data_IF_977622477690
#
_entry.id   IF_977622477690
#
_cell.length_a   1.000
_cell.length_b   1.000
_cell.length_c   1.000
_cell.angle_alpha   90.00
_cell.angle_beta   90.00
_cell.angle_gamma   90.00
#
_symmetry.space_group_name_H-M   'P 1'
#
loop_
_entity.id
_entity.type
_entity.pdbx_description
1 polymer ?
#
# COMPACT_ATOMS: atom_id res chain seq x y z
N UNK A 1 -16.33 43.44 13.59
CA UNK A 1 -16.58 42.09 12.41
C UNK A 1 -16.08 41.07 12.17
N UNK A 2 -14.70 41.23 12.39
CA UNK A 2 -14.00 40.28 11.75
C UNK A 2 -13.71 39.02 13.06
N UNK A 3 -13.97 39.11 14.12
CA UNK A 3 -14.22 38.37 15.65
C UNK A 3 -15.25 37.41 15.73
N UNK A 4 -16.62 38.14 14.81
CA UNK A 4 -17.83 36.84 14.70
C UNK A 4 -17.43 36.50 13.08
N UNK A 5 -17.05 36.60 12.46
CA UNK A 5 -16.32 35.27 11.21
C UNK A 5 -15.63 33.95 11.65
N UNK A 6 -15.17 34.30 13.19
CA UNK A 6 -14.20 33.11 13.78
C UNK A 6 -15.13 32.12 14.51
N UNK A 7 -16.07 32.59 14.86
CA UNK A 7 -17.10 31.62 15.50
C UNK A 7 -17.72 30.76 15.09
N UNK A 8 -17.92 30.79 14.02
CA UNK A 8 -18.21 29.54 12.96
C UNK A 8 -17.35 28.86 12.03
N UNK A 9 -17.39 27.56 11.94
CA UNK A 9 -16.49 26.89 11.40
C UNK A 9 -16.99 25.75 9.94
N UNK A 10 -16.52 26.63 8.79
CA UNK A 10 -17.10 25.73 7.74
C UNK A 10 -16.63 24.92 7.12
N UNK A 11 -17.12 24.03 6.97
CA UNK A 11 -15.95 22.95 6.11
C UNK A 11 -15.49 23.23 4.98
N UNK A 12 -13.77 23.53 4.77
CA UNK A 12 -12.83 23.79 3.51
C UNK A 12 -13.38 22.41 2.77
N UNK A 13 -13.65 21.36 2.59
CA UNK A 13 -13.68 20.25 1.42
C UNK A 13 -14.87 20.07 1.55
N UNK A 14 -15.86 18.75 0.90
CA UNK A 14 -16.91 17.72 1.30
C UNK A 14 -15.64 16.86 1.53
N UNK A 15 -16.26 15.76 2.89
CA UNK A 15 -15.93 14.50 3.44
C UNK A 15 -16.70 14.01 5.07
N UNK A 16 -16.06 13.56 5.17
CA UNK A 16 -16.50 12.55 6.50
C UNK A 16 -15.93 13.32 7.45
N UNK A 17 -17.00 13.46 8.44
CA UNK A 17 -16.06 13.62 9.84
C UNK A 17 -15.81 12.79 10.49
N UNK A 18 -14.72 12.60 10.84
CA UNK A 18 -14.10 11.65 11.25
C UNK A 18 -14.16 11.19 13.05
N UNK A 19 -14.17 12.31 13.55
CA UNK A 19 -13.94 12.76 14.65
C UNK A 19 -14.04 14.50 15.30
N UNK A 20 -15.43 14.54 16.36
CA UNK A 20 -15.24 15.81 17.00
C UNK A 20 -14.86 15.50 18.23
N UNK A 21 -13.53 16.51 18.59
CA UNK A 21 -13.08 16.78 19.58
C UNK A 21 -13.82 18.12 20.77
N UNK A 22 -14.08 17.68 22.21
CA UNK A 22 -14.44 18.43 23.03
C UNK A 22 -16.37 18.34 22.69
N UNK A 23 -17.03 18.76 23.76
CA UNK A 23 -18.28 18.76 24.32
C UNK A 23 -18.57 20.46 24.46
N UNK A 24 -19.97 20.74 24.03
CA UNK A 24 -20.58 21.83 24.14
C UNK A 24 -20.62 22.16 25.33
N UNK A 25 -20.06 24.10 25.31
CA UNK A 25 -19.84 24.65 26.36
C UNK A 25 -18.01 24.81 27.06
N UNK A 26 -17.39 23.81 26.56
CA UNK A 26 -15.95 23.57 27.02
C UNK A 26 -15.55 25.08 26.23
N UNK A 27 -14.25 25.19 26.64
CA UNK A 27 -13.68 26.01 26.12
C UNK A 27 -12.50 25.96 25.08
N UNK A 28 -12.55 25.96 23.64
CA UNK A 28 -11.69 25.29 22.83
C UNK A 28 -10.50 26.90 22.57
N UNK A 29 -9.36 26.40 23.09
CA UNK A 29 -8.18 27.27 22.81
C UNK A 29 -7.37 26.93 21.43
N UNK A 30 -7.22 28.01 20.99
CA UNK A 30 -6.11 28.39 19.96
C UNK A 30 -4.65 27.47 20.21
N UNK A 31 -4.14 26.90 19.37
CA UNK A 31 -3.14 26.17 19.43
C UNK A 31 -2.17 27.41 19.65
N UNK A 32 -1.28 27.12 20.92
CA UNK A 32 -0.04 27.86 20.85
C UNK A 32 1.05 27.45 19.87
N UNK A 33 1.54 28.49 19.29
CA UNK A 33 2.82 27.84 18.60
C UNK A 33 3.81 27.18 19.37
N UNK A 34 4.08 26.24 18.05
CA UNK A 34 4.80 24.98 18.46
C UNK A 34 4.25 23.87 19.13
N UNK A 35 3.05 24.24 19.66
CA UNK A 35 2.29 22.71 20.57
C UNK A 35 1.04 22.07 19.56
N UNK A 36 1.34 21.40 18.51
CA UNK A 36 0.14 20.46 18.46
C UNK A 36 -0.75 20.22 19.43
N UNK A 37 -1.82 21.05 19.08
CA UNK A 37 -3.20 20.37 19.56
C UNK A 37 -4.40 19.83 19.00
N UNK A 38 -5.25 19.05 18.84
CA UNK A 38 -5.98 17.98 18.11
C UNK A 38 -6.85 18.94 17.77
N UNK A 39 -7.29 19.07 16.23
CA UNK A 39 -8.50 19.33 15.65
C UNK A 39 -9.85 19.46 16.55
N UNK A 40 -10.86 20.69 16.37
CA UNK A 40 -11.46 20.43 17.31
C UNK A 40 -12.85 19.71 15.93
N UNK A 41 -12.82 19.55 15.03
CA UNK A 41 -13.04 18.72 14.09
C UNK A 41 -12.27 17.88 12.96
N UNK A 42 -12.16 17.10 13.04
CA UNK A 42 -11.42 16.02 11.98
C UNK A 42 -11.99 15.67 11.06
N UNK A 43 -11.78 15.93 9.53
CA UNK A 43 -12.65 15.93 8.59
C UNK A 43 -11.69 14.97 7.41
N UNK A 44 -12.35 14.15 6.92
CA UNK A 44 -11.48 13.46 5.99
C UNK A 44 -12.35 12.97 4.58
N UNK A 45 -11.16 13.52 3.80
CA UNK A 45 -11.48 13.33 2.11
C UNK A 45 -11.53 12.10 1.81
N UNK A 46 -12.67 11.06 1.69
CA UNK A 46 -12.44 9.78 1.42
C UNK A 46 -12.66 9.48 -0.09
N UNK A 47 -12.79 10.38 -1.07
CA UNK A 47 -13.04 10.77 -2.20
C UNK A 47 -12.11 10.04 -3.17
N UNK A 48 -10.77 9.77 -2.25
CA UNK A 48 -9.18 9.36 -3.48
C UNK A 48 -8.82 8.84 -2.25
N UNK A 49 -8.96 7.43 -2.08
CA UNK A 49 -8.09 6.23 -1.36
C UNK A 49 -7.19 6.06 -1.94
N UNK A 50 -5.78 6.30 -1.27
CA UNK A 50 -4.77 5.38 -1.81
C UNK A 50 -3.64 4.43 -0.32
N UNK A 51 -3.18 3.42 -0.98
CA UNK A 51 -2.48 3.15 -0.21
C UNK A 51 -0.85 3.67 0.03
N UNK A 52 -0.60 3.37 0.79
CA UNK A 52 0.87 3.95 1.66
C UNK A 52 1.84 2.90 2.26
N UNK A 53 2.48 2.10 1.28
CA UNK A 53 3.66 1.04 2.15
C UNK A 53 5.19 1.63 2.10
N UNK A 54 5.77 1.48 3.14
CA UNK A 54 7.07 1.41 3.44
C UNK A 54 7.97 0.20 2.38
N UNK A 55 8.67 0.58 1.41
CA UNK A 55 9.50 -0.29 0.74
C UNK A 55 10.86 -0.18 1.07
N UNK A 56 11.52 -1.53 1.24
CA UNK A 56 12.97 -1.55 1.75
C UNK A 56 13.62 -0.87 1.03
N UNK A 57 14.77 0.24 1.25
CA UNK A 57 15.78 1.18 0.22
C UNK A 57 16.27 0.08 -0.98
N UNK A 58 16.54 -1.03 -0.83
CA UNK A 58 17.65 -1.91 -1.33
C UNK A 58 16.54 -2.48 -2.62
N UNK A 59 15.56 -2.48 -2.57
CA UNK A 59 13.78 -2.37 -3.36
C UNK A 59 13.65 -1.66 -4.70
N UNK A 60 13.45 -0.19 -3.58
CA UNK A 60 12.80 1.18 -3.65
C UNK A 60 13.38 1.21 -5.46
N UNK A 61 14.54 1.31 -5.76
CA UNK A 61 15.29 1.51 -7.44
C UNK A 61 14.54 0.73 -8.40
N UNK A 62 13.59 -0.33 -8.17
CA UNK A 62 13.53 -1.42 -8.69
C UNK A 62 11.96 -0.95 -8.84
N UNK A 63 11.19 -0.28 -8.18
CA UNK A 63 10.06 0.37 -8.51
C UNK A 63 9.65 2.21 -8.98
N UNK A 64 8.60 1.85 -10.16
CA UNK A 64 8.57 2.95 -10.45
C UNK A 64 6.66 3.34 -11.09
N UNK A 65 6.42 4.55 -10.97
CA UNK A 65 4.95 4.91 -10.92
C UNK A 65 4.25 4.73 -12.05
N UNK A 66 2.77 4.16 -11.74
CA UNK A 66 2.29 3.31 -13.23
C UNK A 66 2.50 1.71 -13.26
N UNK A 67 3.78 1.06 -12.19
CA UNK A 67 3.52 -0.71 -12.77
C UNK A 67 2.79 -1.21 -12.09
N UNK A 68 1.94 -1.96 -12.15
CA UNK A 68 0.78 -3.29 -11.55
C UNK A 68 1.33 -3.56 -10.83
N UNK A 69 0.09 -3.54 -9.57
CA UNK A 69 0.76 -4.05 -7.57
C UNK A 69 -0.73 -5.03 -7.56
N UNK A 70 -0.34 -5.79 -6.81
CA UNK A 70 -1.36 -6.49 -6.40
C UNK A 70 -1.67 -6.09 -4.51
N UNK A 71 -2.93 -6.02 -4.34
CA UNK A 71 -3.33 -5.25 -3.10
C UNK A 71 -4.21 -6.36 -2.40
N UNK A 72 -3.90 -6.58 -0.95
CA UNK A 72 -4.28 -7.23 -0.08
C UNK A 72 -4.67 -6.83 1.10
N UNK A 73 -6.01 -6.67 1.68
CA UNK A 73 -6.45 -6.31 2.86
C UNK A 73 -6.68 -7.02 3.99
N UNK A 74 -5.97 -6.93 5.30
CA UNK A 74 -6.41 -7.57 6.58
C UNK A 74 -7.67 -7.85 6.77
N UNK A 75 -8.48 -6.27 6.18
CA UNK A 75 -10.07 -6.64 6.37
C UNK A 75 -10.90 -8.08 5.73
N UNK A 76 -10.25 -8.18 4.15
CA UNK A 76 -10.67 -8.70 3.38
C UNK A 76 -9.52 -10.26 2.74
N UNK A 77 -9.39 -10.79 3.41
CA UNK A 77 -7.90 -11.77 3.02
C UNK A 77 -8.46 -12.58 2.18
N UNK A 78 -9.20 -12.64 1.42
CA UNK A 78 -9.52 -13.50 0.61
C UNK A 78 -9.83 -13.29 -0.88
N UNK A 79 -9.46 -11.83 -0.73
CA UNK A 79 -9.87 -11.07 -1.78
C UNK A 79 -8.37 -10.19 -2.40
N UNK A 80 -8.25 -10.07 -3.65
CA UNK A 80 -7.06 -9.33 -4.09
C UNK A 80 -7.53 -8.39 -5.16
N UNK A 81 -6.98 -7.09 -4.68
CA UNK A 81 -7.34 -5.99 -5.83
C UNK A 81 -6.71 -5.61 -6.64
N UNK A 82 -6.94 -5.33 -8.04
CA UNK A 82 -5.36 -4.49 -9.04
C UNK A 82 -5.19 -3.74 -8.56
N UNK A 83 -3.65 -2.92 -8.79
CA UNK A 83 -4.13 -1.61 -8.87
C UNK A 83 -2.66 -1.08 -9.53
N UNK A 84 -2.33 0.22 -9.23
CA UNK A 84 -0.50 0.61 -9.51
C UNK A 84 -0.37 1.68 -8.70
N UNK A 85 1.15 1.63 -8.58
CA UNK A 85 1.56 2.70 -8.38
C UNK A 85 1.54 4.05 -8.62
N UNK A 86 1.20 4.94 -7.79
CA UNK A 86 1.52 6.44 -7.81
C UNK A 86 2.44 7.15 -8.02
N UNK A 87 2.78 7.16 -6.84
CA UNK A 87 4.29 8.00 -6.03
C UNK A 87 4.98 6.99 -5.44
N UNK A 88 6.07 7.29 -5.92
CA UNK A 88 7.31 7.06 -5.08
C UNK A 88 7.78 8.14 -4.40
N UNK A 89 8.24 7.93 -3.44
CA UNK A 89 8.67 9.29 -2.09
C UNK A 89 10.28 9.49 -2.69
N UNK A 90 10.91 10.67 -3.15
CA UNK A 90 12.02 10.96 -3.52
C UNK A 90 13.08 11.19 -2.37
N UNK A 91 12.56 10.44 -1.60
CA UNK A 91 13.70 10.42 0.04
C UNK A 91 13.38 8.89 0.73
N UNK A 92 14.37 8.76 1.53
CA UNK A 92 14.76 8.17 2.37
C UNK A 92 13.86 7.87 3.84
N UNK A 93 13.34 7.60 4.16
CA UNK A 93 13.08 7.43 5.66
C UNK A 93 13.63 6.58 6.57
N UNK A 94 14.57 7.28 7.36
CA UNK A 94 14.94 6.60 8.47
C UNK A 94 14.25 6.65 10.16
N UNK A 95 13.62 5.93 10.46
CA UNK A 95 13.37 5.84 11.76
C UNK A 95 14.44 5.39 13.06
N UNK A 96 15.08 5.90 13.83
CA UNK A 96 16.06 5.40 14.89
C UNK A 96 15.49 3.64 14.80
N UNK A 97 16.21 2.93 15.04
CA UNK A 97 16.42 1.43 14.97
C UNK A 97 15.70 0.53 14.37
N UNK A 98 15.42 1.63 13.36
CA UNK A 98 14.24 0.52 12.40
C UNK A 98 14.80 0.56 11.11
N UNK A 99 14.35 -0.32 9.74
CA UNK A 99 14.83 -0.27 8.49
C UNK A 99 14.58 0.68 7.41
N UNK A 100 15.89 1.17 6.64
CA UNK A 100 15.80 2.62 5.71
C UNK A 100 14.74 1.61 5.01
N UNK A 101 13.39 2.86 4.52
CA UNK A 101 12.25 2.64 3.58
C UNK A 101 12.37 3.89 2.79
N UNK A 102 11.46 3.95 1.82
CA UNK A 102 10.73 4.20 0.80
C UNK A 102 9.48 4.27 0.70
N UNK A 103 8.95 5.36 0.64
CA UNK A 103 7.22 5.14 1.26
C UNK A 103 6.95 5.30 -0.44
N UNK A 104 5.50 4.03 -0.24
CA UNK A 104 5.04 4.00 -2.17
C UNK A 104 4.01 4.24 -1.92
N UNK A 105 2.91 5.11 -2.71
CA UNK A 105 1.97 5.06 -2.79
C UNK A 105 1.00 4.56 -4.40
N UNK A 106 0.28 3.44 -3.78
CA UNK A 106 -0.81 2.96 -4.88
C UNK A 106 -2.46 3.22 -4.69
N UNK A 107 -2.56 2.75 -5.74
CA UNK A 107 -4.19 3.07 -6.27
C UNK A 107 -4.50 1.76 -6.66
N UNK A 108 -6.08 1.90 -6.23
CA UNK A 108 -6.57 0.73 -6.87
C UNK A 108 -6.99 1.23 -8.86
N UNK A 109 -7.24 0.16 -9.28
CA UNK A 109 -6.96 0.32 -10.64
C UNK A 109 -9.25 0.18 -11.18
N UNK A 110 -9.73 0.24 -9.53
CA UNK A 110 -11.24 0.31 -9.81
C UNK A 110 -11.30 1.13 -8.46
N UNK A 111 -11.79 2.24 -8.66
CA UNK A 111 -11.79 3.38 -7.14
C UNK A 111 -13.30 2.40 -6.44
N UNK A 112 -14.49 1.90 -7.07
CA UNK A 112 -15.30 1.00 -6.17
C UNK A 112 -15.20 0.63 -5.20
N UNK A 113 -14.26 -0.40 -5.82
CA UNK A 113 -13.92 -1.39 -4.65
C UNK A 113 -13.38 -0.86 -3.61
N UNK A 114 -12.88 0.59 -3.74
CA UNK A 114 -12.37 0.88 -2.18
C UNK A 114 -13.53 1.96 -1.55
N UNK A 115 -14.38 2.21 -2.01
CA UNK A 115 -15.62 2.75 -1.86
C UNK A 115 -16.19 1.95 -0.26
N UNK A 116 -15.87 1.05 0.35
CA UNK A 116 -16.58 0.37 1.53
C UNK A 116 -15.53 0.66 2.52
N UNK A 117 -14.44 0.78 1.78
CA UNK A 117 -12.81 0.89 2.90
C UNK A 117 -12.87 2.14 3.56
N UNK A 118 -12.35 1.58 4.64
CA UNK A 118 -12.19 2.81 5.99
C UNK A 118 -10.74 3.50 5.54
N UNK A 119 -10.54 4.75 6.36
CA UNK A 119 -9.22 5.26 6.31
C UNK A 119 -8.45 4.48 7.21
N UNK A 120 -7.58 3.76 7.69
CA UNK A 120 -6.60 3.42 8.28
C UNK A 120 -6.63 1.66 8.59
N UNK A 121 -7.57 0.91 7.69
CA UNK A 121 -6.73 -0.30 7.34
C UNK A 121 -5.67 -0.44 6.85
N UNK A 122 -5.36 -1.46 7.52
CA UNK A 122 -4.09 -2.40 7.32
C UNK A 122 -4.11 -3.01 5.73
N UNK A 123 -3.20 -3.05 4.94
CA UNK A 123 -2.80 -3.33 3.64
C UNK A 123 -1.79 -3.87 3.09
N UNK A 124 -1.35 -5.33 2.40
CA UNK A 124 -0.12 -4.93 1.78
C UNK A 124 -0.11 -4.85 0.37
N UNK A 125 0.79 -4.50 -0.03
CA UNK A 125 1.45 -4.22 -1.63
C UNK A 125 2.32 -5.40 -2.37
N UNK A 126 2.00 -5.74 -3.19
CA UNK A 126 2.99 -6.74 -4.04
C UNK A 126 3.28 -5.91 -5.20
N UNK A 127 4.27 -5.36 -5.74
CA UNK A 127 4.74 -4.62 -6.61
C UNK A 127 5.58 -5.54 -7.72
N UNK A 128 4.40 -5.78 -8.76
CA UNK A 128 4.67 -6.44 -9.80
C UNK A 128 5.73 -6.11 -11.09
N UNK A 129 7.42 -7.13 -10.93
CA UNK A 129 8.67 -6.07 -11.16
C UNK A 129 8.73 -6.57 -12.79
N UNK A 130 7.97 -7.91 -13.30
CA UNK A 130 8.50 -8.41 -13.93
C UNK A 130 6.99 -9.46 -14.35
N UNK A 131 6.50 -9.59 -15.42
CA UNK A 131 5.73 -10.54 -15.91
C UNK A 131 5.96 -11.23 -17.39
N UNK A 132 6.00 -12.67 -17.36
CA UNK A 132 6.28 -13.34 -18.33
C UNK A 132 5.56 -14.18 -18.53
N UNK A 133 4.49 -14.12 -19.86
CA UNK A 133 3.37 -14.91 -20.64
C UNK A 133 4.13 -16.31 -20.98
N UNK A 134 3.67 -17.21 -21.27
CA UNK A 134 3.68 -18.32 -21.95
C UNK A 134 4.99 -18.70 -21.82
N UNK A 135 5.10 -19.14 -20.46
CA UNK A 135 6.17 -19.88 -20.19
C UNK A 135 6.25 -20.85 -19.31
N UNK A 136 7.02 -22.21 -19.72
CA UNK A 136 6.81 -23.64 -19.05
C UNK A 136 7.22 -22.79 -17.68
N UNK A 137 6.56 -23.77 -16.85
CA UNK A 137 6.89 -23.45 -15.25
C UNK A 137 6.91 -24.70 -14.81
N UNK A 138 7.87 -24.96 -13.69
CA UNK A 138 8.19 -26.16 -12.67
C UNK A 138 8.36 -25.12 -11.43
N UNK A 139 7.35 -26.08 -10.58
CA UNK A 139 7.17 -25.85 -9.31
C UNK A 139 9.12 -26.01 -8.84
N UNK A 140 9.18 -25.42 -8.08
CA UNK A 140 10.85 -24.63 -6.96
C UNK A 140 10.83 -25.75 -6.49
N UNK A 141 10.07 -26.81 -6.03
CA UNK A 141 10.06 -28.05 -5.11
C UNK A 141 10.57 -29.10 -5.89
N UNK A 142 10.39 -29.12 -7.10
CA UNK A 142 10.99 -30.11 -7.81
C UNK A 142 12.18 -29.88 -8.20
N UNK A 143 12.51 -28.44 -8.09
CA UNK A 143 14.29 -28.35 -8.48
C UNK A 143 15.09 -28.45 -7.45
N UNK A 144 16.35 -29.73 -7.74
CA UNK A 144 17.54 -29.84 -6.88
C UNK A 144 18.58 -28.84 -7.20
N UNK A 145 19.69 -28.98 -6.43
CA UNK A 145 21.35 -28.52 -6.66
C UNK A 145 21.26 -28.44 -7.80
N UNK A 146 21.61 -27.35 -8.69
CA UNK A 146 22.23 -27.25 -10.16
C UNK A 146 21.55 -27.53 -11.56
N UNK A 147 19.90 -27.10 -10.88
CA UNK A 147 19.19 -26.83 -11.87
C UNK A 147 18.23 -28.22 -12.43
N UNK A 148 18.83 -29.06 -11.49
CA UNK A 148 18.03 -30.91 -11.69
C UNK A 148 16.98 -30.80 -11.62
N UNK A 149 16.45 -31.97 -12.03
CA UNK A 149 14.59 -32.04 -11.87
C UNK A 149 14.25 -33.92 -12.71
N UNK A 150 14.29 -34.36 -11.82
CA UNK A 150 13.34 -35.95 -12.09
C UNK A 150 12.03 -35.89 -13.25
N UNK A 151 12.39 -36.53 -14.03
CA UNK A 151 10.96 -36.53 -15.11
C UNK A 151 10.85 -37.82 -15.08
N UNK A 152 9.33 -38.12 -15.08
CA UNK A 152 8.64 -39.63 -14.71
C UNK A 152 7.98 -39.55 -16.87
N UNK A 153 9.01 -41.42 -17.22
CA UNK A 153 8.97 -41.15 -18.04
C UNK A 153 7.24 -41.75 -19.06
N UNK A 154 7.33 -41.71 -19.91
CA UNK A 154 5.90 -42.43 -20.04
C UNK A 154 6.03 -44.33 -19.77
N UNK A 155 6.91 -44.81 -19.69
CA UNK A 155 7.64 -46.12 -19.47
C UNK A 155 7.50 -46.49 -17.57
N UNK A 156 7.55 -45.12 -17.05
CA UNK A 156 7.44 -44.96 -15.49
C UNK A 156 8.55 -44.73 -15.16
N UNK A 157 9.45 -44.91 -15.98
CA UNK A 157 11.00 -44.86 -15.08
C UNK A 157 11.83 -43.24 -15.12
N UNK A 158 12.60 -42.45 -14.00
CA UNK A 158 12.76 -41.32 -13.56
C UNK A 158 13.66 -41.49 -14.60
N UNK A 159 14.13 -40.25 -15.36
CA UNK A 159 15.01 -39.92 -15.82
C UNK A 159 15.60 -37.84 -15.25
N UNK A 160 16.76 -38.57 -14.95
CA UNK A 160 17.16 -37.06 -14.03
C UNK A 160 17.81 -36.55 -15.27
N UNK A 161 17.19 -34.86 -15.14
CA UNK A 161 17.43 -33.77 -16.93
C UNK A 161 17.65 -32.46 -16.00
N UNK A 162 18.61 -32.57 -16.21
CA UNK A 162 19.28 -30.59 -15.90
C UNK A 162 18.62 -29.77 -16.81
N UNK A 163 17.93 -28.26 -16.22
CA UNK A 163 17.16 -27.63 -16.74
C UNK A 163 17.91 -26.17 -16.74
N UNK A 164 17.83 -25.55 -17.99
CA UNK A 164 18.37 -23.99 -17.70
C UNK A 164 17.34 -23.08 -17.32
N UNK A 165 16.80 -22.68 -16.42
CA UNK A 165 15.68 -22.24 -15.77
C UNK A 165 16.54 -20.31 -15.90
N UNK A 166 14.99 -19.78 -16.24
CA UNK A 166 15.13 -18.27 -16.23
C UNK A 166 15.13 -17.64 -14.89
N UNK A 167 15.48 -16.34 -15.00
CA UNK A 167 15.19 -15.47 -14.19
C UNK A 167 13.69 -15.36 -13.39
#
# INVERSE_FOLDING_TARGET
KVEQGRTVLYAPFAGTVAKIVGEVGEYSTPSPPGVPTPPAIDLIDDSCLYIKAPMDEVDAPKIHPGQAVRITLDALPKQSFPGRVKRVAPYVSAVEKQARTVDVEAVFDQPEAAGKLLVGYSADIEVILDVRDNVVRVPTQALFEGGRVLVVRADGVLEERRLKTGR
#
